data_IF_515821657020
#
_entry.id   IF_515821657020
#
_cell.length_a   1.000
_cell.length_b   1.000
_cell.length_c   1.000
_cell.angle_alpha   90.00
_cell.angle_beta   90.00
_cell.angle_gamma   90.00
#
_symmetry.space_group_name_H-M   'P 1'
#
loop_
_entity.id
_entity.type
_entity.pdbx_description
1 polymer ?
#
# COMPACT_ATOMS: atom_id res chain seq x y z
N UNK A 1 23.55 7.24 20.60
CA UNK A 1 22.33 7.96 20.54
C UNK A 1 22.06 8.47 19.19
N UNK A 2 20.92 7.95 18.24
CA UNK A 2 20.86 8.54 16.76
C UNK A 2 20.53 10.00 17.07
N UNK A 3 21.69 10.69 16.26
CA UNK A 3 20.85 12.19 16.21
C UNK A 3 19.99 12.38 15.09
N UNK A 4 18.91 12.32 15.34
CA UNK A 4 17.79 12.51 14.59
C UNK A 4 17.69 14.01 13.53
N UNK A 5 17.73 14.42 12.40
CA UNK A 5 17.39 15.33 11.76
C UNK A 5 16.21 16.24 12.34
N UNK A 6 15.05 15.26 12.56
CA UNK A 6 13.86 16.11 12.71
C UNK A 6 13.09 15.21 14.48
N UNK A 7 12.48 16.21 15.31
CA UNK A 7 11.79 15.59 16.38
C UNK A 7 10.53 15.21 16.24
N UNK A 8 9.61 14.76 17.00
CA UNK A 8 8.17 14.68 16.26
C UNK A 8 7.41 15.57 15.96
N UNK A 9 7.42 17.18 16.72
CA UNK A 9 7.35 18.19 16.56
C UNK A 9 7.67 18.84 14.88
N UNK A 10 8.56 18.87 14.85
CA UNK A 10 8.85 18.80 13.34
C UNK A 10 8.91 18.30 12.14
N UNK A 11 8.49 16.92 12.26
CA UNK A 11 8.45 15.88 11.61
C UNK A 11 6.37 16.00 10.66
N UNK A 12 5.87 16.00 12.15
CA UNK A 12 4.25 16.44 11.87
C UNK A 12 4.03 17.68 11.49
N UNK A 13 4.98 18.95 11.52
CA UNK A 13 4.58 20.23 11.07
C UNK A 13 4.61 20.23 9.51
N UNK A 14 6.28 19.18 9.29
CA UNK A 14 6.55 19.01 7.88
C UNK A 14 5.26 18.34 7.05
N UNK A 15 4.99 17.29 7.73
CA UNK A 15 3.73 16.33 6.59
C UNK A 15 2.43 16.85 7.03
N UNK A 16 1.93 17.19 8.03
CA UNK A 16 0.41 18.50 7.69
C UNK A 16 1.21 19.37 6.74
N UNK A 17 2.17 20.30 6.66
CA UNK A 17 2.59 21.31 5.92
C UNK A 17 2.20 20.87 4.38
N UNK A 18 2.35 19.34 4.21
CA UNK A 18 1.87 19.05 2.63
C UNK A 18 0.03 18.74 2.02
N UNK A 19 -0.20 19.12 3.54
CA UNK A 19 -1.75 18.91 3.55
C UNK A 19 -2.10 20.58 3.34
N UNK A 20 -3.14 20.66 1.83
CA UNK A 20 -3.19 22.04 1.55
C UNK A 20 -4.67 21.87 2.10
N UNK A 21 -5.73 21.26 2.36
CA UNK A 21 -6.98 21.47 2.69
C UNK A 21 -6.90 21.70 3.88
N UNK A 22 -7.86 22.81 4.82
CA UNK A 22 -8.10 22.50 6.25
C UNK A 22 -8.96 21.36 6.68
N UNK A 23 -10.14 20.50 5.89
CA UNK A 23 -10.88 19.77 6.02
C UNK A 23 -9.88 18.41 6.46
N UNK A 24 -8.78 18.14 5.31
CA UNK A 24 -7.88 16.99 5.63
C UNK A 24 -6.67 16.99 6.81
N UNK A 25 -6.42 18.33 7.03
CA UNK A 25 -5.51 18.46 7.96
C UNK A 25 -6.40 18.01 9.37
N UNK A 26 -7.60 18.47 9.56
CA UNK A 26 -8.37 17.81 10.66
C UNK A 26 -8.58 16.10 10.26
N UNK A 27 -9.03 15.83 9.30
CA UNK A 27 -9.47 14.43 9.19
C UNK A 27 -7.85 13.64 9.60
N UNK A 28 -6.71 13.97 9.09
CA UNK A 28 -5.52 13.16 9.19
C UNK A 28 -5.19 13.60 10.11
N UNK A 29 -4.76 14.74 10.83
CA UNK A 29 -4.15 15.44 12.08
C UNK A 29 -3.72 13.58 13.07
N UNK A 30 -4.39 13.01 13.64
CA UNK A 30 -4.41 11.86 14.50
C UNK A 30 -3.60 11.05 14.04
N UNK A 31 -3.87 10.76 12.70
CA UNK A 31 -3.07 9.48 11.63
C UNK A 31 -1.78 10.26 11.64
N UNK A 32 -1.20 11.44 11.30
CA UNK A 32 0.03 12.11 11.13
C UNK A 32 0.77 12.11 12.48
N UNK A 33 0.23 12.36 13.45
CA UNK A 33 0.64 12.11 15.13
C UNK A 33 0.87 10.73 15.73
N UNK A 34 0.13 9.75 15.31
CA UNK A 34 0.05 8.85 15.84
C UNK A 34 1.72 7.90 14.63
N UNK A 35 1.30 8.57 13.58
CA UNK A 35 2.56 8.04 12.73
C UNK A 35 3.82 8.73 13.00
N UNK A 36 4.26 9.59 13.30
CA UNK A 36 5.90 10.61 13.35
C UNK A 36 5.88 10.22 15.11
N UNK A 37 5.19 9.89 16.04
CA UNK A 37 5.54 9.49 17.02
C UNK A 37 6.40 8.12 17.07
N UNK A 38 5.62 7.17 15.88
CA UNK A 38 5.92 5.79 15.70
C UNK A 38 7.65 5.69 15.20
N UNK A 39 7.34 6.72 13.93
CA UNK A 39 8.89 6.85 12.94
C UNK A 39 9.90 7.40 14.19
N UNK A 40 9.36 8.45 15.08
CA UNK A 40 10.76 8.59 16.22
C UNK A 40 11.09 7.50 16.72
N UNK A 41 10.15 6.91 17.60
CA UNK A 41 10.54 6.11 18.56
C UNK A 41 11.27 4.85 17.60
N UNK A 42 10.82 4.26 16.72
CA UNK A 42 11.98 3.25 15.82
C UNK A 42 13.19 4.11 15.59
N UNK A 43 12.73 4.99 15.14
CA UNK A 43 14.52 5.65 14.54
C UNK A 43 15.17 5.41 16.31
N UNK A 44 14.65 6.14 17.39
CA UNK A 44 15.53 5.81 18.46
C UNK A 44 15.78 4.21 18.62
N UNK A 45 15.05 3.15 18.58
CA UNK A 45 15.23 2.06 18.45
C UNK A 45 16.28 1.47 18.13
N UNK A 46 16.15 1.71 16.25
CA UNK A 46 16.95 1.21 15.66
C UNK A 46 18.24 1.94 15.22
N UNK A 47 18.43 2.96 16.22
CA UNK A 47 19.84 4.06 16.18
C UNK A 47 19.98 4.51 14.28
N UNK A 48 18.42 4.51 13.51
CA UNK A 48 18.99 4.88 12.66
C UNK A 48 17.72 6.03 12.23
N UNK A 49 18.04 7.50 11.73
CA UNK A 49 17.00 8.14 11.22
C UNK A 49 16.05 8.28 10.13
N UNK A 50 14.64 7.44 10.73
CA UNK A 50 13.56 7.38 9.50
C UNK A 50 12.71 8.53 9.26
N UNK A 51 12.75 9.42 9.88
CA UNK A 51 12.18 10.69 9.54
C UNK A 51 12.73 11.40 8.09
N UNK A 52 13.89 10.87 8.15
CA UNK A 52 14.29 11.73 6.62
C UNK A 52 14.79 10.83 5.79
N UNK A 53 13.92 9.01 5.30
CA UNK A 53 13.95 8.53 4.94
C UNK A 53 13.26 8.36 3.28
N UNK A 54 13.62 8.25 2.81
CA UNK A 54 12.66 8.03 1.32
C UNK A 54 12.06 6.59 1.05
N UNK A 55 10.84 6.53 0.49
CA UNK A 55 10.80 5.38 0.17
C UNK A 55 9.35 5.09 -0.70
N UNK A 56 9.59 4.11 -1.87
CA UNK A 56 8.26 3.98 -2.14
C UNK A 56 6.91 3.36 -1.80
N UNK A 57 5.62 3.98 -1.64
CA UNK A 57 4.85 3.20 -0.56
C UNK A 57 3.60 2.27 -1.38
N UNK A 58 3.68 1.40 -1.46
CA UNK A 58 2.44 0.13 -2.04
C UNK A 58 1.71 -0.52 -1.17
N UNK A 59 0.34 -0.46 -1.44
CA UNK A 59 -0.60 -1.22 -0.74
C UNK A 59 -1.39 -1.81 -1.18
N UNK A 60 -1.69 -2.92 -1.11
CA UNK A 60 -2.05 -4.19 -1.54
C UNK A 60 -3.57 -4.70 -1.21
N UNK A 61 -4.75 -4.61 -1.65
CA UNK A 61 -5.95 -4.79 -0.63
C UNK A 61 -6.01 -6.30 -1.12
N UNK A 62 -6.58 -7.25 -0.09
CA UNK A 62 -7.49 -7.85 -0.62
C UNK A 62 -8.65 -7.90 -0.92
N UNK A 63 -9.03 -8.52 -1.86
CA UNK A 63 -10.75 -8.40 -2.32
C UNK A 63 -10.81 -9.80 -2.69
N UNK A 64 -10.54 -10.71 -1.64
CA UNK A 64 -11.23 -12.11 -1.32
C UNK A 64 -12.83 -12.01 -0.93
N UNK A 65 -13.24 -12.68 -1.05
CA UNK A 65 -15.22 -13.33 -0.69
C UNK A 65 -15.12 -13.32 1.08
N UNK A 66 -14.35 -13.73 1.75
CA UNK A 66 -14.22 -13.35 2.99
C UNK A 66 -13.82 -11.90 2.89
N UNK A 67 -12.93 -11.00 2.63
CA UNK A 67 -12.95 -9.36 3.24
C UNK A 67 -14.39 -8.36 2.78
N UNK A 68 -15.67 -9.30 1.99
CA UNK A 68 -16.75 -8.46 1.42
C UNK A 68 -17.31 -8.31 3.04
N UNK A 69 -17.59 -8.49 3.84
CA UNK A 69 -18.20 -7.29 5.03
C UNK A 69 -16.99 -6.16 5.33
N UNK A 70 -15.73 -6.70 5.29
CA UNK A 70 -14.81 -5.55 5.72
C UNK A 70 -14.69 -4.47 4.88
N UNK A 71 -15.11 -4.33 3.50
CA UNK A 71 -15.22 -3.78 2.47
C UNK A 71 -16.84 -2.73 2.97
N UNK A 72 -17.93 -3.60 2.89
CA UNK A 72 -19.26 -3.28 3.34
C UNK A 72 -18.85 -2.35 4.70
N UNK A 73 -18.61 -2.66 5.67
CA UNK A 73 -18.68 -2.33 6.69
C UNK A 73 -17.87 -0.54 6.91
N UNK A 74 -17.07 -0.64 5.71
CA UNK A 74 -15.81 0.46 5.69
C UNK A 74 -14.79 0.51 6.69
N UNK A 75 -14.36 -1.10 7.46
CA UNK A 75 -13.23 -1.50 8.00
C UNK A 75 -11.65 -0.97 7.00
N UNK A 76 -11.77 -1.42 5.27
CA UNK A 76 -10.87 -1.52 4.22
C UNK A 76 -10.66 0.36 3.92
N UNK A 77 -11.87 0.87 4.11
CA UNK A 77 -11.71 2.44 4.43
C UNK A 77 -10.84 3.16 5.07
N UNK A 78 -11.35 2.84 6.54
CA UNK A 78 -10.89 3.52 7.17
C UNK A 78 -9.30 3.16 7.94
N UNK A 79 -9.00 1.80 7.29
CA UNK A 79 -7.52 1.77 6.94
C UNK A 79 -6.87 2.33 6.33
N UNK A 80 -7.08 2.22 4.79
CA UNK A 80 -6.47 3.15 3.85
C UNK A 80 -6.46 4.82 4.23
N UNK A 81 -7.41 5.17 5.00
CA UNK A 81 -7.38 6.71 5.87
C UNK A 81 -5.96 6.67 6.43
N UNK A 82 -5.87 5.51 7.09
CA UNK A 82 -4.59 5.70 8.28
C UNK A 82 -3.36 5.38 7.15
N UNK A 83 -2.86 4.55 6.06
CA UNK A 83 -1.81 4.52 5.34
C UNK A 83 -1.48 5.63 4.77
N UNK A 84 -2.28 7.07 4.39
CA UNK A 84 -1.79 8.10 3.74
C UNK A 84 -1.07 8.74 4.57
N UNK A 85 -0.82 8.73 5.27
CA UNK A 85 0.06 9.67 5.78
C UNK A 85 1.84 8.68 5.87
N UNK A 86 1.63 7.71 5.62
CA UNK A 86 2.51 7.04 4.77
C UNK A 86 3.39 7.40 4.18
N UNK A 87 1.93 7.44 2.30
CA UNK A 87 2.63 8.33 1.71
C UNK A 87 3.31 9.77 1.67
N UNK A 88 2.56 10.81 2.77
CA UNK A 88 2.95 11.64 2.64
C UNK A 88 4.25 11.91 3.63
N UNK A 89 4.76 10.85 4.01
CA UNK A 89 6.20 10.92 5.05
C UNK A 89 7.27 10.52 4.22
N UNK A 90 6.92 9.29 3.16
CA UNK A 90 7.86 8.69 2.82
C UNK A 90 8.10 8.71 1.46
N UNK A 91 6.96 8.60 0.39
CA UNK A 91 6.72 8.99 -1.05
C UNK A 91 6.93 10.75 -1.52
N UNK A 92 8.06 10.75 -2.57
CA UNK A 92 8.34 12.00 -3.12
C UNK A 92 7.26 12.47 -3.93
N UNK A 93 6.06 11.83 -4.10
CA UNK A 93 4.62 12.80 -5.06
C UNK A 93 3.68 12.59 -3.83
N UNK A 94 3.86 11.57 -2.61
CA UNK A 94 2.92 12.13 -1.81
C UNK A 94 1.77 10.97 -1.81
N UNK A 95 1.76 10.40 -3.31
CA UNK A 95 0.71 9.22 -3.49
C UNK A 95 1.19 7.56 -3.00
N UNK A 96 0.12 6.76 -2.92
CA UNK A 96 0.35 5.48 -2.95
C UNK A 96 0.14 4.75 -3.63
N UNK A 97 1.06 3.75 -3.98
CA UNK A 97 0.23 2.94 -5.34
C UNK A 97 -0.40 1.56 -4.83
N UNK A 98 -1.76 1.45 -5.12
CA UNK A 98 -2.44 0.54 -5.02
C UNK A 98 -2.76 -0.63 -5.70
N UNK A 99 -2.59 -1.74 -5.69
CA UNK A 99 -3.16 -3.17 -5.80
C UNK A 99 -4.45 -3.26 -5.07
N UNK A 100 -5.08 -4.17 -6.15
CA UNK A 100 -6.56 -5.16 -5.74
C UNK A 100 -6.10 -6.46 -6.15
N UNK A 101 -6.15 -7.56 -5.34
CA UNK A 101 -6.11 -8.75 -5.28
C UNK A 101 -6.56 -10.16 -5.10
N UNK A 102 -6.89 -11.07 -5.62
CA UNK A 102 -7.72 -12.00 -5.40
C UNK A 102 -6.88 -13.62 -5.64
N UNK A 103 -7.59 -14.04 -6.91
CA UNK A 103 -6.48 -15.39 -7.21
C UNK A 103 -5.88 -14.56 -8.50
N UNK A 104 -5.98 -13.45 -8.90
CA UNK A 104 -4.69 -12.57 -9.79
C UNK A 104 -5.13 -11.21 -9.29
N UNK A 105 -4.22 -9.83 -9.83
CA UNK A 105 -4.54 -8.91 -9.39
C UNK A 105 -4.71 -7.32 -10.47
N UNK A 106 -5.24 -6.51 -9.64
CA UNK A 106 -5.33 -5.02 -10.62
C UNK A 106 -4.97 -3.77 -10.01
N UNK A 107 -4.24 -3.39 -10.71
CA UNK A 107 -3.69 -2.02 -10.29
C UNK A 107 -4.42 -1.03 -10.20
N UNK A 108 -4.76 -0.53 -8.85
CA UNK A 108 -5.62 0.89 -9.56
C UNK A 108 -5.90 2.11 -9.55
N UNK A 109 -6.13 3.33 -9.49
CA UNK A 109 -5.52 4.45 -9.25
C UNK A 109 -4.78 4.50 -7.91
N UNK A 110 -3.90 5.70 -7.90
CA UNK A 110 -3.06 5.80 -6.52
C UNK A 110 -3.72 6.40 -5.96
N UNK A 111 -3.29 5.94 -4.60
CA UNK A 111 -4.01 6.64 -3.50
C UNK A 111 -3.54 8.04 -2.88
N UNK A 112 -4.39 9.38 -2.52
CA UNK A 112 -3.74 10.22 -2.34
C UNK A 112 -4.58 11.37 -1.64
N UNK A 113 -4.45 12.30 -1.56
CA UNK A 113 -5.01 13.48 -0.97
C UNK A 113 -6.21 13.91 -1.49
N UNK A 114 -6.31 13.41 -2.73
CA UNK A 114 -7.82 13.80 -4.06
C UNK A 114 -9.28 12.70 -3.38
N UNK A 115 -8.06 11.41 -3.64
CA UNK A 115 -9.37 10.69 -3.68
C UNK A 115 -9.72 9.65 -2.57
N UNK A 116 -8.63 9.86 -1.01
CA UNK A 116 -8.59 9.07 0.15
C UNK A 116 -9.86 9.06 0.42
N UNK A 117 -10.92 9.94 0.76
CA UNK A 117 -11.74 10.06 1.62
C UNK A 117 -13.09 8.55 1.21
N UNK A 118 -12.84 8.53 -0.14
CA UNK A 118 -13.65 7.86 -0.39
C UNK A 118 -13.26 6.23 -1.56
N UNK A 119 -12.62 6.61 -1.82
CA UNK A 119 -11.44 5.22 -2.29
C UNK A 119 -12.04 4.43 -2.75
N UNK A 120 -12.86 3.88 -1.40
CA UNK A 120 -13.49 2.52 -1.57
C UNK A 120 -14.68 2.59 -3.08
N UNK A 121 -15.30 3.42 -2.45
CA UNK A 121 -16.26 3.62 -2.91
C UNK A 121 -16.74 4.18 -4.86
N UNK A 122 -15.35 4.73 -4.77
CA UNK A 122 -15.15 5.59 -6.64
C UNK A 122 -14.23 5.22 -7.46
N UNK A 123 -12.71 4.17 -6.18
CA UNK A 123 -12.36 3.46 -7.18
C UNK A 123 -12.50 1.84 -7.01
N UNK A 124 -12.10 1.00 -6.05
CA UNK A 124 -12.02 -0.18 -5.82
C UNK A 124 -13.23 -0.30 -6.49
N UNK A 125 -14.96 0.00 -5.50
CA UNK A 125 -15.94 -0.97 -6.20
C UNK A 125 -16.45 -0.40 -7.53
N UNK A 126 -15.65 0.20 -8.37
CA UNK A 126 -15.89 1.24 -10.18
C UNK A 126 -14.56 0.40 -10.29
N UNK A 127 -13.99 -0.31 -9.98
CA UNK A 127 -12.84 -0.91 -10.83
C UNK A 127 -12.93 -2.32 -12.01
N UNK A 128 -14.45 -2.70 -12.16
CA UNK A 128 -14.99 -3.86 -12.71
C UNK A 128 -14.53 -5.09 -12.32
N UNK A 129 -13.94 -5.47 -10.69
CA UNK A 129 -13.10 -6.65 -10.98
C UNK A 129 -13.91 -7.44 -9.32
N UNK A 130 -14.20 -8.57 -9.98
CA UNK A 130 -15.17 -9.45 -9.05
C UNK A 130 -14.27 -10.16 -8.05
N UNK A 131 -14.89 -9.99 -6.22
CA UNK A 131 -14.60 -11.04 -5.11
C UNK A 131 -14.19 -12.10 -6.09
N UNK A 132 -12.66 -12.93 -5.63
CA UNK A 132 -12.55 -14.35 -5.54
C UNK A 132 -12.12 -15.24 -4.54
N UNK A 133 -10.60 -16.29 -4.32
CA UNK A 133 -10.14 -16.66 -3.50
C UNK A 133 -8.46 -15.44 -3.28
N UNK A 134 -8.02 -16.30 -2.75
CA UNK A 134 -7.05 -15.45 -2.27
C UNK A 134 -5.32 -16.03 -2.81
N UNK A 135 -4.87 -15.24 -3.36
CA UNK A 135 -3.27 -15.69 -4.24
C UNK A 135 -2.57 -14.71 -3.96
N UNK A 136 -1.65 -14.86 -3.29
CA UNK A 136 -0.35 -13.28 -3.14
C UNK A 136 0.57 -13.23 -3.84
N UNK A 137 0.90 -14.54 -4.55
CA UNK A 137 2.14 -14.60 -5.25
C UNK A 137 1.80 -13.57 -6.57
N UNK A 138 1.00 -13.76 -7.29
CA UNK A 138 0.42 -13.19 -8.87
C UNK A 138 0.75 -11.58 -8.16
N UNK A 139 0.24 -11.09 -7.51
CA UNK A 139 0.87 -9.52 -7.43
C UNK A 139 2.24 -9.15 -6.79
N UNK A 140 2.63 -10.03 -5.81
CA UNK A 140 3.76 -10.00 -5.13
C UNK A 140 4.82 -9.93 -6.87
N UNK A 141 4.61 -10.86 -7.48
CA UNK A 141 5.66 -10.88 -8.94
C UNK A 141 5.33 -9.70 -9.37
N UNK A 142 4.32 -9.03 -9.82
CA UNK A 142 3.94 -7.98 -10.24
C UNK A 142 4.75 -6.79 -9.85
N UNK A 143 4.51 -6.67 -8.58
CA UNK A 143 5.13 -5.69 -7.63
C UNK A 143 6.97 -5.76 -8.17
N UNK A 144 7.27 -7.27 -7.91
CA UNK A 144 8.95 -6.91 -7.84
C UNK A 144 9.43 -7.07 -9.17
N UNK A 145 8.51 -7.77 -9.87
CA UNK A 145 9.48 -8.36 -11.19
C UNK A 145 9.00 -7.36 -12.48
N UNK A 146 7.69 -6.82 -11.98
CA UNK A 146 7.20 -6.78 -13.27
C UNK A 146 5.94 -7.48 -13.92
N UNK A 147 5.27 -7.02 -14.50
CA UNK A 147 4.32 -7.80 -15.30
C UNK A 147 3.66 -7.54 -16.80
N UNK A 148 3.38 -8.75 -17.58
CA UNK A 148 2.95 -8.29 -18.97
C UNK A 148 1.34 -8.80 -18.61
N UNK A 149 0.15 -8.31 -18.62
CA UNK A 149 -1.04 -8.25 -18.87
C UNK A 149 -1.47 -8.20 -20.37
N UNK A 150 -3.09 -8.37 -20.89
CA UNK A 150 -3.50 -7.83 -21.68
C UNK A 150 -4.98 -7.59 -21.89
N UNK A 151 -4.80 -6.16 -22.05
CA UNK A 151 -5.94 -5.21 -21.49
C UNK A 151 -6.55 -5.30 -22.80
N UNK A 152 -8.37 -5.42 -22.48
CA UNK A 152 -9.16 -5.01 -24.23
C UNK A 152 -9.30 -6.22 -24.58
N UNK A 153 -9.88 -5.62 -25.93
CA UNK A 153 -10.28 -6.84 -27.36
C UNK A 153 -11.85 -7.94 -27.05
N UNK A 154 -12.39 -8.08 -27.56
CA UNK A 154 -13.56 -8.54 -27.91
C UNK A 154 -13.22 -10.02 -28.09
N UNK A 155 -13.56 -11.28 -27.39
CA UNK A 155 -13.14 -12.52 -27.46
C UNK A 155 -11.66 -12.88 -27.79
N UNK A 156 -10.85 -12.21 -27.17
CA UNK A 156 -9.38 -12.46 -27.23
C UNK A 156 -8.85 -11.87 -28.90
N UNK A 157 -9.58 -11.07 -29.64
CA UNK A 157 -9.62 -10.22 -30.76
C UNK A 157 -9.21 -8.81 -30.63
N UNK A 158 -8.18 -8.25 -30.91
CA UNK A 158 -7.43 -6.68 -30.88
C UNK A 158 -6.90 -6.91 -29.16
N UNK A 159 -7.03 -7.41 -27.81
CA UNK A 159 -5.90 -7.12 -27.06
C UNK A 159 -4.37 -6.95 -27.23
N UNK A 160 -4.52 -5.77 -26.49
CA UNK A 160 -3.04 -5.33 -26.53
C UNK A 160 -2.49 -5.93 -25.17
N UNK A 161 -0.62 -6.24 -25.02
CA UNK A 161 -0.17 -6.16 -24.11
C UNK A 161 0.53 -4.97 -24.11
N UNK A 162 0.01 -5.14 -22.30
CA UNK A 162 0.12 -4.06 -21.66
C UNK A 162 1.48 -4.46 -20.58
N UNK A 163 2.54 -4.20 -20.64
CA UNK A 163 3.74 -4.16 -19.90
C UNK A 163 4.21 -3.50 -18.88
N UNK A 164 3.85 -3.16 -17.52
CA UNK A 164 4.55 -2.61 -16.20
C UNK A 164 5.79 -2.89 -15.57
N UNK A 165 6.38 -2.37 -15.89
CA UNK A 165 7.76 -2.41 -15.01
C UNK A 165 7.88 -2.72 -13.30
N UNK A 166 8.41 -3.52 -13.07
CA UNK A 166 9.00 -3.59 -11.62
C UNK A 166 9.08 -2.04 -10.65
N UNK A 167 8.38 -2.13 -9.30
CA UNK A 167 8.46 -0.94 -9.26
C UNK A 167 9.73 -1.29 -7.89
N UNK A 168 9.68 -2.33 -7.79
CA UNK A 168 11.15 -2.91 -6.69
C UNK A 168 12.27 -2.51 -7.69
N UNK A 169 12.89 -1.45 -7.53
CA UNK A 169 14.45 -1.45 -7.99
C UNK A 169 15.26 -1.34 -7.33
N UNK A 170 17.13 -0.62 -7.86
CA UNK A 170 18.01 -0.31 -7.03
C UNK A 170 17.66 1.03 -6.83
N UNK A 171 16.72 1.62 -6.46
CA UNK A 171 17.12 2.96 -6.23
C UNK A 171 16.31 2.89 -4.44
N UNK A 172 15.27 3.54 -4.44
CA UNK A 172 14.46 3.85 -2.78
C UNK A 172 14.00 2.69 -2.34
N UNK A 173 14.25 2.60 -1.51
CA UNK A 173 13.27 1.00 -0.60
C UNK A 173 11.55 1.35 -0.60
N UNK A 174 11.23 0.25 -1.17
CA UNK A 174 10.04 -0.22 -1.38
C UNK A 174 9.14 -0.83 -0.25
N UNK A 175 8.00 -0.07 0.59
CA UNK A 175 7.27 -0.67 1.52
C UNK A 175 5.86 -1.22 0.75
N UNK A 176 5.96 -2.87 0.73
CA UNK A 176 4.85 -3.15 0.19
C UNK A 176 4.15 -3.87 1.67
N UNK A 177 2.68 -2.94 1.63
CA UNK A 177 1.82 -3.18 2.81
C UNK A 177 0.39 -4.41 2.23
N UNK A 178 0.53 -5.48 2.79
CA UNK A 178 -0.58 -6.55 2.47
C UNK A 178 -1.64 -6.26 3.39
N UNK A 179 -2.80 -5.89 2.92
CA UNK A 179 -4.44 -5.69 3.92
C UNK A 179 -5.20 -7.05 3.42
N UNK A 180 -5.44 -7.84 4.19
CA UNK A 180 -5.72 -9.35 4.39
C UNK A 180 -6.54 -9.45 5.87
N UNK A 181 -7.46 -10.41 5.64
CA UNK A 181 -8.57 -11.14 6.30
C UNK A 181 -7.62 -12.46 7.13
N UNK A 182 -6.88 -13.32 6.43
CA UNK A 182 -6.44 -14.45 6.15
C UNK A 182 -5.39 -14.82 5.62
N UNK A 183 -5.08 -16.63 5.73
CA UNK A 183 -3.72 -16.95 4.85
C UNK A 183 -4.41 -16.86 3.58
N UNK A 184 -3.46 -17.13 2.24
CA UNK A 184 -3.31 -17.44 1.24
C UNK A 184 -3.63 -19.06 0.73
N UNK A 185 -4.25 -19.55 -0.86
CA UNK A 185 -4.01 -20.89 -1.17
C UNK A 185 -2.90 -21.04 -2.00
N UNK A 186 -1.47 -20.18 -2.11
CA UNK A 186 -0.89 -20.26 -3.01
C UNK A 186 0.49 -20.50 -2.45
N UNK A 187 0.49 -21.18 -0.72
CA UNK A 187 1.60 -20.69 -0.03
C UNK A 187 3.24 -21.19 -0.45
N UNK A 188 3.36 -21.87 -1.78
CA UNK A 188 4.65 -22.69 -1.89
C UNK A 188 4.83 -21.45 -3.16
N UNK A 189 4.36 -20.67 -3.98
CA UNK A 189 4.47 -20.11 -4.67
C UNK A 189 5.07 -18.35 -4.07
N UNK A 190 4.34 -18.25 -2.97
CA UNK A 190 4.35 -16.49 -2.13
C UNK A 190 5.64 -17.06 -1.34
N UNK A 191 6.46 -18.29 -0.79
CA UNK A 191 7.06 -18.16 -0.65
C UNK A 191 8.30 -18.14 -1.14
N UNK A 192 8.05 -18.59 -2.47
CA UNK A 192 9.37 -18.52 -3.32
C UNK A 192 9.70 -16.97 -3.46
N UNK A 193 8.73 -16.23 -4.30
CA UNK A 193 8.69 -14.58 -4.47
C UNK A 193 8.99 -13.99 -3.20
N UNK A 194 9.09 -14.50 -1.77
CA UNK A 194 9.47 -13.86 -1.01
C UNK A 194 10.88 -13.78 -0.75
N UNK A 195 11.27 -15.13 -0.60
CA UNK A 195 12.67 -15.74 -0.26
C UNK A 195 13.67 -14.64 -1.62
N UNK A 196 12.81 -15.13 -3.03
CA UNK A 196 13.53 -14.10 -3.68
C UNK A 196 13.79 -12.71 -3.79
N UNK A 197 13.13 -12.21 -3.06
CA UNK A 197 12.59 -10.83 -2.60
C UNK A 197 13.63 -10.22 -1.31
N UNK A 198 14.04 -11.34 -0.77
CA UNK A 198 15.07 -11.32 0.18
C UNK A 198 16.32 -10.67 0.05
N UNK A 199 16.85 -10.65 -0.97
CA UNK A 199 18.42 -9.85 -1.70
C UNK A 199 17.87 -8.49 -2.44
N UNK A 200 16.41 -8.05 -1.91
CA UNK A 200 16.28 -6.68 -3.02
C UNK A 200 15.86 -5.34 -1.81
N UNK A 201 15.88 -4.30 -2.06
CA UNK A 201 15.33 -3.26 -1.64
C UNK A 201 13.88 -2.78 -0.91
N UNK A 202 12.84 -4.00 -0.77
CA UNK A 202 12.24 -4.09 -0.57
C UNK A 202 11.32 -5.17 0.84
N UNK A 203 10.64 -4.08 1.86
CA UNK A 203 9.98 -4.68 3.00
C UNK A 203 8.77 -5.22 2.81
N UNK A 204 7.95 -6.36 2.94
CA UNK A 204 6.87 -7.05 2.84
C UNK A 204 6.51 -6.78 4.19
N UNK A 205 5.04 -6.30 4.41
CA UNK A 205 4.57 -6.11 5.80
C UNK A 205 2.95 -7.02 5.57
N UNK A 206 2.30 -7.83 5.72
CA UNK A 206 1.37 -8.55 5.99
C UNK A 206 0.26 -8.04 7.20
N UNK A 207 -0.73 -7.49 7.26
CA UNK A 207 -1.64 -6.36 8.25
C UNK A 207 -3.24 -7.11 8.26
N UNK A 208 -3.34 -7.95 9.16
CA UNK A 208 -4.50 -8.92 9.35
C UNK A 208 -5.64 -7.70 10.28
N UNK A 209 -6.65 -7.57 9.31
CA UNK A 209 -7.50 -6.92 9.36
C UNK A 209 -9.11 -7.75 10.04
N UNK A 210 -9.85 -7.19 10.66
CA UNK A 210 -11.09 -8.16 10.92
C UNK A 210 -11.32 -8.16 12.41
N UNK A 211 -11.98 -9.54 12.91
CA UNK A 211 -11.57 -9.85 14.17
C UNK A 211 -11.97 -11.00 14.06
N UNK A 212 -11.62 -12.05 12.66
CA UNK A 212 -11.92 -13.70 13.45
C UNK A 212 -10.17 -14.02 13.69
N UNK A 213 -10.62 -14.53 14.80
CA UNK A 213 -9.88 -15.36 16.07
C UNK A 213 -9.75 -16.92 15.33
#
# INVERSE_FOLDING_TARGET
MVQLRKNEEELTKEIMGKISLSKDKVNLEKHVVNLTKCVVDLSKKSNIDLGSAKAKVVVVLDYSGSMCKLYSNGTVQKTINRLVPLGLSFDDNGSIDVYLFQNDYRKLEDLDLSNYEDYVKTVVNTAGYSMGGTNYAPVLRAIIEGSSYKEGGFLGFGAKTVKTEALVDKGDPTFILFITDGANADRLNTDNIIKKSSEMNVFIQFIGIGKEK
#
